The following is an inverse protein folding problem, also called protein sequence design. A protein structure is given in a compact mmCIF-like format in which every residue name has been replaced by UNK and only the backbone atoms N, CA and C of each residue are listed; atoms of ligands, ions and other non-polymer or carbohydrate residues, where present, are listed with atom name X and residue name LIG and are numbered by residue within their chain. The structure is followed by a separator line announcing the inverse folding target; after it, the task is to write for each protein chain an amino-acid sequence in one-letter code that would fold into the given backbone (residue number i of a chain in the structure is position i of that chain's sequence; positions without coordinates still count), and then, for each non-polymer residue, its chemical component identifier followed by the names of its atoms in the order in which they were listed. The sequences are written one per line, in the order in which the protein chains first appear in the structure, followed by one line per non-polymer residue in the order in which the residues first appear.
data_IF_672296419338
#
_entry.id   IF_672296419338
#
_cell.length_a   1.000
_cell.length_b   1.000
_cell.length_c   1.000
_cell.angle_alpha   90.00
_cell.angle_beta   90.00
_cell.angle_gamma   90.00
#
_symmetry.space_group_name_H-M   'P 1'
#
loop_
_entity.id
_entity.type
_entity.pdbx_description
1 polymer ?
#
# COMPACT_ATOMS: atom_id res chain seq x y z
N UNK A 1 0.16 23.11 -6.82
CA UNK A 1 0.25 22.70 -7.81
C UNK A 1 0.97 21.40 -8.24
N UNK A 2 2.26 21.86 -8.71
CA UNK A 2 2.53 20.79 -9.32
C UNK A 2 3.14 19.50 -8.52
N UNK A 3 3.41 19.43 -7.37
CA UNK A 3 3.63 17.87 -7.01
C UNK A 3 2.25 16.77 -6.44
N UNK A 4 1.13 17.42 -7.23
CA UNK A 4 -0.29 16.70 -7.05
C UNK A 4 -0.27 15.85 -8.37
N UNK A 5 1.05 15.99 -9.07
CA UNK A 5 0.93 15.24 -10.39
C UNK A 5 0.95 13.54 -9.94
N UNK A 6 1.93 13.49 -9.03
CA UNK A 6 2.64 11.61 -8.84
C UNK A 6 1.97 11.87 -7.68
N UNK A 7 1.56 10.53 -7.99
CA UNK A 7 0.50 9.77 -6.75
C UNK A 7 1.62 9.20 -5.49
N UNK A 8 0.95 9.65 -4.21
CA UNK A 8 2.08 9.59 -3.13
C UNK A 8 3.21 10.99 -2.86
N UNK A 9 2.98 12.13 -3.70
CA UNK A 9 3.90 13.41 -3.09
C UNK A 9 3.20 13.63 -1.91
N UNK A 10 3.56 13.91 -0.71
CA UNK A 10 2.83 14.69 0.29
C UNK A 10 3.24 16.01 0.54
N UNK A 11 2.53 16.82 1.31
CA UNK A 11 2.15 18.31 1.60
C UNK A 11 2.43 18.34 3.11
N UNK A 12 2.39 19.19 3.83
CA UNK A 12 2.58 19.93 4.98
C UNK A 12 1.23 18.77 6.02
N UNK A 13 0.60 18.84 5.74
CA UNK A 13 -0.75 18.22 6.28
C UNK A 13 -0.98 16.89 5.68
N UNK A 14 -0.35 16.15 5.23
CA UNK A 14 -0.27 15.03 5.05
C UNK A 14 -0.51 13.81 6.42
N UNK A 15 -1.73 13.40 6.26
CA UNK A 15 -1.50 12.35 7.70
C UNK A 15 -0.54 11.04 7.68
N UNK A 16 -1.08 10.45 8.82
CA UNK A 16 0.06 9.06 9.29
C UNK A 16 -0.75 8.56 8.50
N UNK A 17 -2.01 8.42 8.47
CA UNK A 17 -2.70 7.42 7.45
C UNK A 17 -2.60 7.20 6.37
N UNK A 18 -2.46 8.66 5.24
CA UNK A 18 -1.93 8.81 4.18
C UNK A 18 -0.96 8.34 3.96
N UNK A 19 0.24 8.65 4.35
CA UNK A 19 1.84 8.47 4.44
C UNK A 19 1.66 6.51 4.25
N UNK A 20 1.28 6.10 5.55
CA UNK A 20 1.69 4.69 5.48
C UNK A 20 0.87 4.11 4.52
N UNK A 21 -0.26 4.22 3.84
CA UNK A 21 -1.38 3.78 2.88
C UNK A 21 -0.57 3.78 1.49
N UNK A 22 -0.32 4.88 1.11
CA UNK A 22 0.56 5.23 0.06
C UNK A 22 1.96 4.61 -0.09
N UNK A 23 3.16 4.31 1.50
CA UNK A 23 3.74 3.36 1.19
C UNK A 23 3.52 1.74 1.31
N UNK A 24 2.07 1.16 1.41
CA UNK A 24 2.27 -0.11 1.75
C UNK A 24 1.25 -0.06 0.93
N UNK A 25 0.92 0.55 -0.51
CA UNK A 25 0.56 0.11 -1.92
C UNK A 25 1.75 0.68 -2.91
N UNK A 26 2.79 1.65 -2.55
CA UNK A 26 4.39 0.76 -3.11
C UNK A 26 4.86 -0.33 -3.22
N UNK A 27 4.86 -0.55 -1.79
CA UNK A 27 5.29 -1.70 -1.43
C UNK A 27 4.69 -3.70 -1.77
N UNK A 28 3.00 -3.10 -1.75
CA UNK A 28 2.12 -4.04 -2.29
C UNK A 28 2.57 -4.40 -4.65
N UNK A 29 2.81 -3.20 -5.07
CA UNK A 29 3.48 -2.91 -6.02
C UNK A 29 4.43 -3.58 -6.28
N UNK A 30 5.87 -2.96 -5.96
CA UNK A 30 7.44 -3.82 -5.98
C UNK A 30 7.43 -4.85 -5.80
N UNK A 31 6.31 -5.49 -4.79
CA UNK A 31 6.48 -7.21 -4.76
C UNK A 31 5.66 -7.77 -5.86
N UNK A 32 4.46 -7.10 -6.77
CA UNK A 32 3.95 -7.92 -7.88
C UNK A 32 5.01 -7.30 -9.05
N UNK A 33 5.87 -6.42 -9.36
CA UNK A 33 6.39 -5.90 -10.50
C UNK A 33 7.74 -6.72 -10.35
N UNK A 34 8.59 -7.10 -9.08
CA UNK A 34 10.29 -7.71 -8.71
C UNK A 34 9.54 -9.24 -8.93
N UNK A 35 10.37 -10.03 -9.94
CA UNK A 35 9.67 -11.61 -10.15
C UNK A 35 10.09 -12.65 -8.76
N UNK A 36 11.36 -11.89 -8.71
CA UNK A 36 11.75 -12.65 -7.61
C UNK A 36 11.55 -12.43 -5.94
N UNK A 37 11.23 -11.29 -5.74
CA UNK A 37 10.06 -11.19 -4.48
C UNK A 37 9.15 -11.71 -4.92
N UNK A 38 8.22 -12.06 -5.99
CA UNK A 38 6.50 -12.49 -5.86
C UNK A 38 7.04 -14.46 -5.73
N UNK A 39 8.28 -14.82 -6.22
CA UNK A 39 8.95 -15.86 -6.47
C UNK A 39 8.73 -16.54 -4.36
N UNK A 40 9.40 -15.77 -4.38
CA UNK A 40 9.91 -15.72 -2.81
C UNK A 40 8.61 -15.55 -1.87
N UNK A 41 7.68 -14.70 -1.80
CA UNK A 41 6.58 -14.89 -1.33
C UNK A 41 5.93 -16.27 -1.52
N UNK A 42 5.30 -16.48 -2.77
CA UNK A 42 4.81 -17.89 -3.54
C UNK A 42 5.37 -18.74 -2.90
N UNK A 43 6.89 -19.30 -2.69
CA UNK A 43 7.24 -20.19 -2.37
C UNK A 43 7.11 -20.40 -0.46
N UNK A 44 7.04 -19.25 0.30
CA UNK A 44 6.57 -18.88 1.66
C UNK A 44 5.23 -19.31 1.92
N UNK A 45 4.36 -18.83 1.58
CA UNK A 45 3.19 -19.41 1.32
C UNK A 45 2.55 -20.09 0.92
N UNK A 46 3.29 -21.06 0.31
CA UNK A 46 3.17 -22.51 -0.42
C UNK A 46 1.74 -22.03 -1.54
N UNK A 47 2.09 -21.50 -1.83
CA UNK A 47 0.28 -20.89 -3.19
C UNK A 47 1.52 -20.57 -4.17
N UNK A 48 0.15 -20.78 -5.16
CA UNK A 48 0.53 -20.36 -6.40
C UNK A 48 0.93 -19.05 -7.14
N UNK A 49 2.07 -18.64 -7.70
CA UNK A 49 2.16 -17.00 -8.05
C UNK A 49 0.76 -16.53 -8.23
N UNK A 50 -0.22 -16.39 -9.14
CA UNK A 50 -1.04 -15.87 -9.63
C UNK A 50 -2.17 -15.84 -8.22
N UNK A 51 -2.22 -16.66 -7.44
CA UNK A 51 -2.90 -16.46 -6.09
C UNK A 51 -2.57 -14.84 -4.90
N UNK A 52 -0.92 -15.63 -5.43
CA UNK A 52 -0.13 -14.46 -4.51
C UNK A 52 -0.32 -13.19 -4.91
N UNK A 53 -0.08 -12.86 -6.66
CA UNK A 53 -0.88 -11.81 -7.37
C UNK A 53 -2.12 -11.18 -6.99
N UNK A 54 -3.10 -12.46 -7.19
CA UNK A 54 -4.86 -11.96 -6.29
C UNK A 54 -4.26 -11.63 -5.32
N UNK A 55 -4.27 -12.03 -4.03
CA UNK A 55 -4.10 -11.67 -3.12
C UNK A 55 -3.43 -10.26 -2.71
N UNK A 56 -2.46 -9.75 -3.02
CA UNK A 56 -1.52 -8.32 -2.71
C UNK A 56 -2.42 -7.39 -3.98
N UNK A 57 -3.29 -7.84 -4.87
CA UNK A 57 -4.04 -6.81 -5.49
C UNK A 57 -5.38 -6.72 -4.55
N UNK A 58 -5.79 -7.68 -4.33
CA UNK A 58 -6.92 -7.45 -2.98
C UNK A 58 -6.74 -6.38 -1.92
N UNK A 59 -5.40 -6.62 -1.08
CA UNK A 59 -4.74 -5.97 -0.01
C UNK A 59 -4.35 -4.22 -0.68
N UNK A 60 -4.24 -4.09 -1.96
CA UNK A 60 -4.22 -2.57 -2.13
C UNK A 60 -5.22 -1.35 -2.31
N UNK A 61 -6.79 -2.09 -2.18
CA UNK A 61 -7.81 -1.12 -1.23
C UNK A 61 -7.40 -0.71 -0.49
N UNK A 62 -7.31 -1.31 0.80
CA UNK A 62 -7.46 -0.83 1.90
C UNK A 62 -5.79 -1.14 2.87
N UNK A 63 -4.78 -1.63 2.67
CA UNK A 63 -3.82 -2.35 3.34
C UNK A 63 -3.66 -1.77 4.73
N UNK A 64 -3.73 -0.39 4.69
CA UNK A 64 -3.99 -0.14 6.55
C UNK A 64 -5.45 0.01 7.05
N UNK A 65 -6.37 -0.84 7.00
CA UNK A 65 -7.51 -0.74 7.54
C UNK A 65 -8.50 0.62 7.58
N UNK A 66 -9.40 0.43 8.07
CA UNK A 66 -10.60 2.05 8.02
C UNK A 66 -9.44 2.95 8.12
N UNK A 67 -9.61 4.42 7.34
CA UNK A 67 -9.46 5.61 8.10
C UNK A 67 -9.93 5.93 9.63
N UNK A 68 -8.77 6.26 9.89
CA UNK A 68 -9.41 6.46 11.48
C UNK A 68 -10.04 8.04 11.51
N UNK A 69 -11.26 7.90 12.86
CA UNK A 69 -11.78 8.87 12.49
C UNK A 69 -11.18 9.90 13.00
N UNK A 70 -11.72 11.06 12.42
CA UNK A 70 -11.08 12.27 12.78
C UNK A 70 -10.80 12.88 14.61
N UNK A 71 -10.14 13.15 15.24
CA UNK A 71 -9.86 13.44 16.38
C UNK A 71 -10.72 14.39 16.75
N UNK A 72 -11.76 14.27 17.40
CA UNK A 72 -12.66 15.36 17.94
C UNK A 72 -11.96 16.01 19.04
N UNK A 73 -10.55 16.10 18.83
CA UNK A 73 -10.45 17.02 20.44
C UNK A 73 -9.24 17.85 20.05
N UNK A 74 -9.33 18.93 18.88
CA UNK A 74 -8.49 20.21 18.20
C UNK A 74 -9.57 20.92 18.38
N UNK A 75 -9.73 22.17 19.52
CA UNK A 75 -10.31 22.81 19.55
C UNK A 75 -9.55 24.15 19.12
#
# INVERSE_FOLDING_TARGET
HLQSKYIGTGHSDTTKYEWLTNQHRDSLASYMGHYDLLSYFAIAENESKARVRFNLMERMLQPCGAVPEPDKHED
#
